data_IF_556625288262
#
_entry.id   IF_556625288262
#
_cell.length_a   1.000
_cell.length_b   1.000
_cell.length_c   1.000
_cell.angle_alpha   90.00
_cell.angle_beta   90.00
_cell.angle_gamma   90.00
#
_symmetry.space_group_name_H-M   'P 1'
#
loop_
_entity.id
_entity.type
_entity.pdbx_description
1 polymer ?
#
# COMPACT_ATOMS: atom_id res chain seq x y z
N UNK A 1 13.19 -6.12 -16.36
CA UNK A 1 12.28 -5.64 -15.69
C UNK A 1 11.13 -4.12 -16.40
N UNK A 2 9.76 -4.69 -16.29
CA UNK A 2 8.94 -3.52 -16.59
C UNK A 2 7.94 -3.44 -15.88
N UNK A 3 7.41 -2.45 -16.04
CA UNK A 3 5.89 -1.66 -15.66
C UNK A 3 4.96 -1.60 -16.28
N UNK A 4 3.81 -1.94 -15.32
CA UNK A 4 2.71 -1.58 -16.08
C UNK A 4 2.05 -0.45 -15.33
N UNK A 5 1.52 0.30 -16.97
CA UNK A 5 1.58 1.80 -16.37
C UNK A 5 0.03 2.00 -15.77
N UNK A 6 -0.63 0.95 -16.14
CA UNK A 6 -2.27 1.19 -15.68
C UNK A 6 -2.29 1.11 -14.29
N UNK A 7 -1.86 0.39 -13.59
CA UNK A 7 -1.40 -0.04 -11.93
C UNK A 7 -0.74 1.15 -11.55
N UNK A 8 -0.06 1.79 -12.46
CA UNK A 8 0.91 2.92 -11.69
C UNK A 8 0.10 4.37 -11.69
N UNK A 9 -0.98 4.65 -12.46
CA UNK A 9 -1.93 5.51 -12.83
C UNK A 9 -3.18 5.37 -11.44
N UNK A 10 -2.91 3.86 -11.33
CA UNK A 10 -4.51 3.68 -10.55
C UNK A 10 -3.68 3.74 -8.77
N UNK A 11 -2.67 3.26 -8.50
CA UNK A 11 -1.75 3.82 -7.70
C UNK A 11 -2.17 5.42 -7.31
N UNK A 12 -1.41 5.90 -7.97
CA UNK A 12 -1.10 7.61 -8.30
C UNK A 12 -2.67 8.73 -7.75
N UNK A 13 -3.51 8.01 -8.49
CA UNK A 13 -4.94 8.47 -8.37
C UNK A 13 -5.89 8.12 -7.02
N UNK A 14 -4.91 7.04 -6.62
CA UNK A 14 -5.87 6.42 -5.07
C UNK A 14 -4.97 7.27 -4.05
N UNK A 15 -3.89 7.45 -4.55
CA UNK A 15 -2.60 7.92 -3.11
C UNK A 15 -3.37 9.38 -3.27
N UNK A 16 -3.03 10.04 -4.20
CA UNK A 16 -3.29 11.47 -4.49
C UNK A 16 -4.65 11.91 -3.90
N UNK A 17 -5.66 11.22 -4.15
CA UNK A 17 -7.12 11.20 -3.50
C UNK A 17 -7.12 11.06 -1.92
N UNK A 18 -5.92 9.92 -1.53
CA UNK A 18 -5.85 9.91 -0.04
C UNK A 18 -5.76 10.96 0.71
N UNK A 19 -4.42 11.64 -0.02
CA UNK A 19 -3.84 12.44 0.37
C UNK A 19 -4.60 13.88 0.80
N UNK A 20 -5.37 13.94 -0.59
CA UNK A 20 -6.04 15.12 -0.32
C UNK A 20 -7.25 15.15 0.48
N UNK A 21 -8.04 13.98 1.43
CA UNK A 21 -9.14 14.03 1.61
C UNK A 21 -8.43 14.14 3.46
N UNK A 22 -7.47 13.50 3.33
CA UNK A 22 -6.53 13.21 4.26
C UNK A 22 -6.32 14.91 5.01
N UNK A 23 -6.03 15.53 3.39
CA UNK A 23 -5.28 17.12 4.35
C UNK A 23 -6.36 17.99 4.51
N UNK A 24 -7.98 17.82 4.74
CA UNK A 24 -8.75 18.50 4.63
C UNK A 24 -9.28 18.54 6.07
N UNK A 25 -9.10 19.59 6.85
CA UNK A 25 -9.10 20.34 8.52
C UNK A 25 -10.46 19.30 8.83
N UNK A 26 -10.26 18.66 9.67
CA UNK A 26 -11.36 17.59 10.46
C UNK A 26 -11.74 16.47 10.08
N UNK A 27 -11.91 16.46 8.82
CA UNK A 27 -11.78 15.24 8.34
C UNK A 27 -11.22 13.63 8.72
N UNK A 28 -10.04 13.73 8.65
CA UNK A 28 -8.98 12.85 9.21
C UNK A 28 -9.63 12.48 10.18
N UNK A 29 -10.04 13.51 11.01
CA UNK A 29 -10.06 13.20 12.56
C UNK A 29 -11.47 12.50 12.67
N UNK A 30 -12.42 12.41 11.74
CA UNK A 30 -13.77 12.31 11.70
C UNK A 30 -13.79 10.64 11.26
N UNK A 31 -13.01 10.53 10.54
CA UNK A 31 -12.61 9.27 9.71
C UNK A 31 -12.38 8.31 11.14
N UNK A 32 -10.58 8.99 11.55
CA UNK A 32 -10.15 8.01 12.22
C UNK A 32 -11.06 7.82 14.01
N UNK A 33 -11.96 8.59 13.98
CA UNK A 33 -13.04 8.72 15.00
C UNK A 33 -13.85 7.36 14.68
N UNK A 34 -14.28 6.84 13.75
CA UNK A 34 -15.06 6.07 13.19
C UNK A 34 -14.98 4.87 12.53
N UNK A 35 -13.71 4.70 12.25
CA UNK A 35 -13.22 3.42 11.78
C UNK A 35 -11.76 3.17 12.18
N UNK A 36 -11.02 3.89 13.50
CA UNK A 36 -9.68 3.51 13.96
C UNK A 36 -8.97 4.02 12.84
N UNK A 37 -7.74 4.79 13.25
CA UNK A 37 -6.82 5.69 12.72
C UNK A 37 -6.12 4.64 11.60
N UNK A 38 -5.63 3.25 12.99
CA UNK A 38 -4.77 2.67 12.65
C UNK A 38 -5.18 1.40 11.78
N UNK A 39 -6.19 0.98 11.64
CA UNK A 39 -7.65 0.11 10.90
C UNK A 39 -7.40 0.78 9.22
N UNK A 40 -7.65 2.42 9.54
CA UNK A 40 -7.76 3.04 8.11
C UNK A 40 -6.14 2.88 7.50
N UNK A 41 -4.71 2.88 8.18
CA UNK A 41 -3.59 2.89 7.75
C UNK A 41 -3.40 1.51 6.92
N UNK A 42 -3.81 0.52 7.86
CA UNK A 42 -3.77 -0.78 7.46
C UNK A 42 -4.82 -0.99 6.57
N UNK A 43 -5.80 -0.71 5.94
CA UNK A 43 -6.84 -1.04 4.34
C UNK A 43 -5.97 -0.40 3.44
N UNK A 44 -5.56 0.95 3.77
CA UNK A 44 -5.77 1.72 2.54
C UNK A 44 -4.01 1.25 1.69
N UNK A 45 -3.26 0.96 3.15
CA UNK A 45 -1.88 0.29 2.59
C UNK A 45 -1.90 -1.25 2.21
N UNK A 46 -2.88 -1.99 2.43
CA UNK A 46 -2.58 -3.08 2.07
C UNK A 46 -3.51 -3.15 0.53
N UNK A 47 -4.49 -2.34 0.35
CA UNK A 47 -4.78 -1.76 -0.87
C UNK A 47 -3.77 -1.22 -1.88
N UNK A 48 -2.81 -0.29 -1.51
CA UNK A 48 -2.00 0.31 -2.38
C UNK A 48 -0.79 -1.07 -2.64
N UNK A 49 -0.51 -2.23 -1.84
CA UNK A 49 -0.05 -2.82 -1.50
C UNK A 49 -0.63 -4.07 -2.59
N UNK A 50 -1.56 -4.28 -2.96
CA UNK A 50 -2.01 -5.33 -4.09
C UNK A 50 -1.59 -4.67 -5.24
N UNK A 51 -2.15 -3.35 -5.49
CA UNK A 51 -2.22 -2.52 -6.40
C UNK A 51 -0.15 -2.61 -6.80
N UNK A 52 0.41 -2.12 -6.21
CA UNK A 52 1.91 -2.34 -6.59
C UNK A 52 2.41 -3.47 -6.36
N UNK A 53 1.97 -5.01 -6.41
CA UNK A 53 3.13 -5.64 -6.29
C UNK A 53 2.29 -6.70 -7.63
N UNK A 54 0.99 -5.78 -8.36
CA UNK A 54 0.78 -5.99 -9.75
C UNK A 54 1.23 -5.17 -10.75
N UNK A 55 1.90 -3.93 -10.17
CA UNK A 55 2.48 -3.26 -10.92
C UNK A 55 4.09 -3.71 -11.93
N UNK A 56 4.65 -4.73 -11.28
CA UNK A 56 6.13 -5.24 -11.65
C UNK A 56 5.73 -6.70 -12.42
N UNK A 57 6.40 -6.20 -13.61
CA UNK A 57 6.90 -7.71 -14.25
C UNK A 57 7.99 -8.02 -13.96
N UNK A 58 8.36 -9.14 -13.40
CA UNK A 58 9.38 -9.41 -12.34
C UNK A 58 9.36 -10.80 -11.49
N UNK A 59 10.38 -11.64 -11.12
CA UNK A 59 10.17 -12.58 -10.64
C UNK A 59 9.70 -12.27 -9.08
N UNK A 60 9.31 -13.43 -8.55
CA UNK A 60 8.25 -13.16 -7.54
C UNK A 60 9.28 -12.61 -6.20
N UNK A 61 10.21 -12.68 -6.02
CA UNK A 61 10.65 -12.45 -4.75
C UNK A 61 11.31 -10.67 -5.38
N UNK A 62 11.31 -10.08 -6.54
CA UNK A 62 11.88 -9.26 -6.72
C UNK A 62 10.72 -8.25 -6.41
N UNK A 63 9.33 -8.53 -7.46
CA UNK A 63 7.91 -7.92 -6.70
C UNK A 63 7.66 -7.78 -5.20
N UNK A 64 8.15 -8.65 -4.45
CA UNK A 64 7.77 -8.66 -3.09
C UNK A 64 8.35 -7.71 -2.37
N UNK A 65 9.84 -7.42 -3.36
CA UNK A 65 10.77 -6.87 -2.60
C UNK A 65 10.37 -5.19 -3.02
N UNK A 66 10.57 -5.32 -4.16
CA UNK A 66 9.75 -3.21 -4.59
C UNK A 66 8.70 -3.35 -3.88
N UNK A 67 7.72 -4.04 -3.64
CA UNK A 67 6.21 -3.99 -2.95
C UNK A 67 6.61 -2.89 -1.83
N UNK A 68 7.67 -3.70 -1.00
CA UNK A 68 7.90 -3.16 -0.06
C UNK A 68 8.55 -2.20 0.50
N UNK A 69 9.14 -2.11 -0.49
CA UNK A 69 10.31 -0.38 -0.71
C UNK A 69 9.55 0.33 -1.22
N UNK A 70 8.63 0.28 -2.18
CA UNK A 70 7.25 1.67 -2.64
C UNK A 70 6.71 1.76 -1.29
N UNK A 71 5.84 1.50 -0.78
CA UNK A 71 5.08 1.04 0.40
C UNK A 71 5.58 2.10 1.78
N UNK A 72 7.26 1.65 1.87
CA UNK A 72 8.05 2.64 2.89
C UNK A 72 7.67 3.43 2.48
N UNK A 73 8.28 3.99 1.09
CA UNK A 73 8.45 5.24 0.47
C UNK A 73 6.90 6.22 0.99
N UNK A 74 5.74 5.56 0.11
CA UNK A 74 4.48 6.04 -0.15
C UNK A 74 3.68 6.42 1.87
N UNK A 75 4.18 5.65 2.26
CA UNK A 75 4.23 5.67 3.84
C UNK A 75 4.98 7.10 4.56
N UNK A 76 5.94 7.29 3.85
CA UNK A 76 7.08 8.13 4.80
C UNK A 76 7.01 9.38 4.17
N UNK A 77 5.92 9.82 2.48
CA UNK A 77 5.20 10.85 1.97
C UNK A 77 4.13 11.36 2.78
N UNK A 78 3.29 10.48 2.80
CA UNK A 78 1.80 10.38 3.88
C UNK A 78 2.67 11.11 4.75
N UNK A 79 2.90 10.57 6.15
CA UNK A 79 3.75 11.08 7.30
C UNK A 79 4.39 11.99 6.84
N UNK A 80 5.27 12.60 6.04
CA UNK A 80 5.86 13.88 5.94
C UNK A 80 5.13 14.91 5.60
N UNK A 81 4.07 14.57 4.55
CA UNK A 81 2.62 15.35 4.73
C UNK A 81 1.87 15.98 5.88
N UNK A 82 1.61 14.95 6.60
CA UNK A 82 1.16 14.93 8.18
C UNK A 82 1.76 15.74 9.02
N UNK A 83 3.42 15.91 8.77
CA UNK A 83 4.00 16.62 9.79
C UNK A 83 3.76 18.04 9.07
N UNK A 84 3.68 18.17 8.01
CA UNK A 84 3.66 19.69 7.70
C UNK A 84 1.95 20.23 7.78
N UNK A 85 1.65 19.46 8.12
CA UNK A 85 0.20 20.04 8.28
C UNK A 85 -0.21 20.50 10.01
N UNK A 86 -0.62 21.31 10.63
CA UNK A 86 -0.60 21.81 11.72
C UNK A 86 -1.35 21.38 12.95
N UNK A 87 -2.90 20.87 11.81
CA UNK A 87 -3.69 20.16 12.93
C UNK A 87 -3.72 18.82 12.46
N UNK A 88 -2.34 17.98 11.96
CA UNK A 88 -1.76 16.35 11.81
C UNK A 88 -0.93 16.15 12.92
N UNK A 89 -1.05 15.03 13.09
CA UNK A 89 0.60 14.24 13.81
C UNK A 89 0.52 13.38 12.99
N UNK A 90 2.28 13.23 12.69
CA UNK A 90 3.02 12.31 11.89
C UNK A 90 3.39 11.31 13.34
N UNK A 91 3.40 10.04 12.25
CA UNK A 91 3.48 8.68 13.44
C UNK A 91 4.38 7.56 13.37
N UNK A 92 5.41 7.78 13.21
CA UNK A 92 5.98 6.44 13.33
C UNK A 92 5.30 4.81 13.27
N UNK A 93 4.14 4.87 14.76
CA UNK A 93 3.65 4.12 14.50
C UNK A 93 2.53 3.56 13.72
N UNK A 94 1.74 4.33 12.96
CA UNK A 94 1.83 4.32 11.48
C UNK A 94 2.18 4.35 10.49
N UNK A 95 3.38 4.71 10.43
CA UNK A 95 4.31 4.51 9.12
C UNK A 95 4.35 2.70 9.35
N UNK A 96 4.51 2.14 10.32
CA UNK A 96 5.10 0.60 11.28
C UNK A 96 4.02 -0.69 10.69
N UNK A 97 2.53 0.60 10.18
CA UNK A 97 1.39 -0.23 10.35
C UNK A 97 1.16 -0.03 8.77
N UNK A 98 1.44 0.43 8.20
CA UNK A 98 1.69 0.55 6.78
C UNK A 98 2.83 -0.32 6.45
N UNK A 99 3.50 -0.77 6.61
CA UNK A 99 4.80 -1.68 6.78
C UNK A 99 4.38 -2.99 6.70
N UNK A 100 3.44 -3.09 8.01
CA UNK A 100 2.72 -4.44 7.91
C UNK A 100 1.90 -4.95 7.39
N UNK A 101 0.83 -4.12 6.72
CA UNK A 101 -0.22 -4.07 5.67
C UNK A 101 0.42 -4.67 4.53
N UNK A 102 1.65 -4.20 4.05
CA UNK A 102 2.63 -4.44 3.29
C UNK A 102 3.04 -5.62 3.30
N UNK A 103 3.45 -6.06 4.13
CA UNK A 103 4.37 -7.52 4.35
C UNK A 103 3.32 -8.81 4.70
N UNK A 104 2.36 -8.46 5.08
CA UNK A 104 0.99 -9.31 5.42
C UNK A 104 0.71 -9.48 3.59
N UNK A 105 0.09 -8.52 3.27
CA UNK A 105 -0.76 -8.57 1.45
C UNK A 105 0.46 -9.24 0.68
N UNK A 106 1.55 -9.00 0.43
CA UNK A 106 2.51 -9.67 -0.31
C UNK A 106 3.19 -11.05 -0.12
N UNK A 107 2.98 -11.58 1.49
CA UNK A 107 2.88 -13.10 1.58
C UNK A 107 1.70 -13.43 1.05
N UNK A 108 0.45 -12.95 1.17
CA UNK A 108 -0.81 -13.60 1.21
C UNK A 108 -0.68 -13.86 -0.13
N UNK A 109 -0.43 -12.99 -1.26
CA UNK A 109 -0.24 -13.07 -2.79
C UNK A 109 1.03 -13.80 -3.24
N UNK A 110 1.97 -13.97 -2.49
CA UNK A 110 3.00 -14.94 -2.59
C UNK A 110 2.31 -16.26 -2.67
N UNK A 111 1.81 -16.18 -1.11
CA UNK A 111 1.33 -18.02 -0.83
C UNK A 111 0.16 -18.53 -2.10
N UNK A 112 -1.21 -17.28 -2.34
CA UNK A 112 -1.88 -17.55 -3.64
C UNK A 112 -1.30 -18.09 -4.99
N UNK A 113 -0.50 -17.55 -5.15
CA UNK A 113 0.64 -17.44 -6.24
C UNK A 113 1.25 -19.06 -6.46
N UNK A 114 1.61 -19.18 -5.08
CA UNK A 114 1.92 -20.73 -4.86
C UNK A 114 1.77 -21.90 -5.24
N UNK A 115 -0.31 -21.44 -4.62
CA UNK A 115 -0.82 -22.50 -4.80
C UNK A 115 -1.72 -22.54 -6.03
N UNK A 116 -1.69 -21.79 -6.72
CA UNK A 116 -2.54 -21.78 -7.69
C UNK A 116 -1.22 -22.26 -9.15
N UNK A 117 -0.14 -22.06 -8.59
CA UNK A 117 0.81 -23.05 -9.64
C UNK A 117 0.96 -24.73 -9.32
N UNK A 118 0.78 -24.74 -8.00
CA UNK A 118 0.34 -26.18 -7.39
C UNK A 118 -0.88 -26.77 -8.51
N UNK A 119 -2.21 -26.14 -7.71
CA UNK A 119 -3.15 -26.53 -8.70
C UNK A 119 -2.96 -26.73 -10.48
N UNK A 120 -2.42 -25.70 -11.19
CA UNK A 120 -2.38 -25.72 -12.71
C UNK A 120 -1.05 -25.85 -13.08
N UNK A 121 -0.27 -26.67 -12.87
CA UNK A 121 1.18 -27.27 -13.79
C UNK A 121 1.43 -26.65 -14.60
N UNK A 122 0.25 -26.26 -15.67
CA UNK A 122 0.56 -26.03 -17.29
C UNK A 122 0.50 -24.43 -17.23
N UNK A 123 0.33 -23.88 -16.67
CA UNK A 123 -0.25 -22.57 -16.71
C UNK A 123 1.10 -21.36 -16.74
N UNK A 124 1.78 -22.20 -17.02
CA UNK A 124 3.45 -21.82 -17.32
C UNK A 124 3.42 -21.32 -19.12
N UNK A 125 2.47 -21.68 -19.97
CA UNK A 125 2.95 -21.70 -21.13
C UNK A 125 2.05 -20.49 -21.75
#
# INVERSE_FOLDING_TARGET
MSIRLRYVAVLLILFSMMIFVGSLPGQADSLSERFGDKSLHLLAYAGFSVICFRIWIAPRRQRIMLTIVMIALLGLIDEGIQAALPYRNASLLDWCVDLLAAMFTVSALSLYESLSLLQNPHAKN
#
